data_IF_969916354451
#
_entry.id   IF_969916354451
#
_cell.length_a   1.000
_cell.length_b   1.000
_cell.length_c   1.000
_cell.angle_alpha   90.00
_cell.angle_beta   90.00
_cell.angle_gamma   90.00
#
_symmetry.space_group_name_H-M   'P 1'
#
loop_
_entity.id
_entity.type
_entity.pdbx_description
1 polymer ?
#
# COMPACT_ATOMS: atom_id res chain seq x y z
N UNK A 1 -29.00 -0.29 12.94
CA UNK A 1 -28.05 -0.05 13.38
C UNK A 1 -26.70 -1.43 13.09
N UNK A 2 -26.27 -1.59 12.13
CA UNK A 2 -25.24 -2.48 11.95
C UNK A 2 -23.48 -2.44 12.47
N UNK A 3 -23.54 -3.15 13.33
CA UNK A 3 -21.88 -3.11 13.64
C UNK A 3 -20.91 -2.83 13.02
N UNK A 4 -19.94 -1.83 12.72
CA UNK A 4 -18.70 -2.43 12.22
C UNK A 4 -17.68 -3.60 12.27
N UNK A 5 -17.90 -4.56 11.36
CA UNK A 5 -17.50 -5.67 10.88
C UNK A 5 -15.93 -4.69 10.40
N UNK A 6 -14.43 -4.50 11.10
CA UNK A 6 -13.95 -4.31 10.59
C UNK A 6 -13.24 -5.69 10.16
N UNK A 7 -13.68 -6.29 9.20
CA UNK A 7 -12.91 -7.95 8.88
C UNK A 7 -11.50 -7.69 8.96
N UNK A 8 -10.43 -7.73 10.02
CA UNK A 8 -9.21 -8.10 10.01
C UNK A 8 -9.11 -9.35 8.39
N UNK A 9 -8.79 -8.68 7.15
CA UNK A 9 -8.56 -10.10 6.43
C UNK A 9 -7.12 -10.27 6.24
N UNK A 10 -6.99 -11.73 6.65
CA UNK A 10 -5.79 -12.51 6.92
C UNK A 10 -4.85 -11.52 5.80
N UNK A 11 -3.88 -11.62 6.11
CA UNK A 11 -2.89 -11.08 5.35
C UNK A 11 -1.75 -12.17 4.85
N UNK A 12 -2.95 -12.64 3.79
CA UNK A 12 -2.76 -14.20 2.94
C UNK A 12 -3.39 -13.67 1.35
N UNK A 13 -3.59 -12.32 1.20
CA UNK A 13 -3.90 -12.00 0.03
C UNK A 13 -3.33 -10.59 -0.39
N UNK A 14 -1.72 -10.37 0.46
CA UNK A 14 -1.13 -9.22 0.20
C UNK A 14 -0.84 -8.84 -1.20
N UNK A 15 -0.63 -9.28 -2.27
CA UNK A 15 -0.01 -9.11 -3.65
C UNK A 15 -1.12 -8.52 -4.69
N UNK A 16 -2.04 -8.65 -4.74
CA UNK A 16 -3.07 -8.31 -5.09
C UNK A 16 -3.69 -7.10 -4.70
N UNK A 17 -3.72 -6.61 -3.12
CA UNK A 17 -4.22 -5.56 -2.65
C UNK A 17 -3.14 -4.20 -3.12
N UNK A 18 -2.13 -4.60 -2.51
CA UNK A 18 -0.98 -3.90 -3.37
C UNK A 18 -0.82 -3.47 -4.31
N UNK A 19 -0.85 -4.44 -5.43
CA UNK A 19 -0.62 -4.02 -6.91
C UNK A 19 -2.52 -3.03 -7.02
N UNK A 20 -3.52 -3.70 -6.22
CA UNK A 20 -4.49 -2.36 -6.50
C UNK A 20 -4.47 -0.98 -5.65
N UNK A 21 -3.67 -0.84 -4.92
CA UNK A 21 -3.50 0.52 -4.19
C UNK A 21 -2.10 1.23 -4.64
N UNK A 22 -1.33 0.27 -5.69
CA UNK A 22 -0.77 1.38 -6.38
C UNK A 22 -0.83 2.03 -7.79
N UNK A 23 -1.88 0.60 -8.12
CA UNK A 23 -2.80 1.20 -9.13
C UNK A 23 -3.44 2.42 -9.08
N UNK A 24 -4.34 2.41 -7.56
CA UNK A 24 -4.99 3.83 -7.45
C UNK A 24 -4.54 4.95 -7.13
N UNK A 25 -3.37 4.30 -6.15
CA UNK A 25 -2.23 5.86 -5.49
C UNK A 25 -1.68 6.19 -7.17
N UNK A 26 -1.63 5.89 -8.23
CA UNK A 26 -0.81 6.52 -9.29
C UNK A 26 -1.73 6.99 -9.86
N UNK A 27 -2.83 6.93 -9.91
CA UNK A 27 -3.93 7.03 -10.61
C UNK A 27 -4.72 8.00 -10.09
N UNK A 28 -4.35 8.51 -8.96
CA UNK A 28 -4.99 9.42 -7.88
C UNK A 28 -3.94 10.72 -8.16
N UNK A 29 -2.56 10.18 -8.00
CA UNK A 29 -1.64 11.60 -7.37
C UNK A 29 -1.26 11.61 -6.25
N UNK A 30 -1.76 10.55 -5.37
CA UNK A 30 -1.84 11.00 -3.68
C UNK A 30 -2.53 9.55 -2.97
N UNK A 31 -2.13 9.25 -1.83
CA UNK A 31 -1.38 8.27 -0.73
C UNK A 31 -1.99 8.99 0.37
N UNK A 32 -3.04 8.37 1.18
CA UNK A 32 -2.99 8.85 2.70
C UNK A 32 -1.96 8.04 3.46
N UNK A 33 -1.43 9.29 5.06
CA UNK A 33 -0.79 9.06 5.65
C UNK A 33 -0.67 7.50 5.99
N UNK A 34 -2.34 7.29 6.63
CA UNK A 34 -1.86 5.71 7.16
C UNK A 34 -1.83 4.52 5.76
N UNK A 35 -2.12 4.61 4.87
CA UNK A 35 -2.19 3.59 4.00
C UNK A 35 -0.27 3.59 3.64
N UNK A 36 0.04 4.84 3.42
CA UNK A 36 1.64 5.04 3.39
C UNK A 36 2.10 3.90 4.26
N UNK A 37 2.00 4.58 5.54
CA UNK A 37 2.76 4.26 6.30
C UNK A 37 2.43 2.83 6.93
N UNK A 38 1.36 2.18 6.78
CA UNK A 38 1.13 0.54 6.78
C UNK A 38 2.19 0.15 5.50
N UNK A 39 2.33 0.71 4.22
CA UNK A 39 2.88 -0.14 3.56
C UNK A 39 4.82 0.17 3.88
N UNK A 40 5.79 0.82 4.53
CA UNK A 40 6.26 1.00 4.44
C UNK A 40 7.07 0.00 6.14
N UNK A 41 5.80 0.02 7.09
CA UNK A 41 5.92 -0.76 8.29
C UNK A 41 5.67 -2.29 8.00
N UNK A 42 4.84 -2.69 6.63
CA UNK A 42 4.82 -4.10 6.75
C UNK A 42 5.80 -4.68 6.13
N UNK A 43 7.06 -4.35 5.43
CA UNK A 43 8.20 -5.13 5.83
C UNK A 43 8.95 -5.86 6.98
N UNK A 44 8.59 -5.14 7.85
CA UNK A 44 9.09 -5.69 9.73
C UNK A 44 8.31 -6.62 9.79
N UNK A 45 6.93 -6.66 9.21
CA UNK A 45 6.32 -8.24 9.78
C UNK A 45 5.90 -9.09 8.78
N UNK A 46 6.56 -9.14 7.60
CA UNK A 46 6.42 -10.06 6.29
C UNK A 46 7.45 -10.58 5.85
N UNK A 47 7.84 -11.32 4.75
CA UNK A 47 8.72 -11.55 3.69
C UNK A 47 7.72 -11.24 2.00
N UNK A 48 8.22 -9.72 1.76
CA UNK A 48 7.91 -9.62 0.17
C UNK A 48 7.91 -10.71 -0.77
N UNK A 49 6.83 -10.79 -1.58
CA UNK A 49 7.31 -11.44 -2.93
C UNK A 49 8.15 -10.30 -3.52
N UNK A 50 9.48 -10.64 -4.53
CA UNK A 50 10.09 -9.98 -5.75
C UNK A 50 9.08 -8.71 -6.71
N UNK A 51 7.45 -9.02 -6.44
CA UNK A 51 6.61 -8.45 -7.53
C UNK A 51 6.41 -7.12 -6.28
N UNK A 52 6.08 -8.18 -5.32
CA UNK A 52 5.64 -6.90 -4.47
C UNK A 52 6.99 -5.64 -4.29
N UNK A 53 7.84 -6.15 -4.17
CA UNK A 53 8.82 -5.39 -3.71
C UNK A 53 9.17 -4.31 -4.98
N UNK A 54 9.42 -4.56 -6.53
CA UNK A 54 8.82 -3.75 -7.26
C UNK A 54 7.82 -2.40 -7.37
N UNK A 55 6.84 -2.97 -6.68
CA UNK A 55 5.72 -2.58 -6.87
C UNK A 55 5.88 -1.17 -5.80
N UNK A 56 6.62 -1.51 -4.32
CA UNK A 56 6.46 -0.71 -3.17
C UNK A 56 7.81 0.21 -4.01
N UNK A 57 8.68 -0.54 -4.14
CA UNK A 57 9.90 0.73 -4.89
C UNK A 57 9.86 1.66 -5.91
N UNK A 58 8.75 1.19 -6.71
CA UNK A 58 7.83 2.38 -7.05
C UNK A 58 7.55 3.41 -7.09
N UNK A 59 6.34 3.19 -5.79
CA UNK A 59 5.68 3.68 -4.90
C UNK A 59 6.39 4.84 -4.26
N UNK A 60 7.58 4.02 -3.51
CA UNK A 60 8.68 4.88 -2.85
C UNK A 60 9.28 5.88 -3.45
N UNK A 61 9.56 5.78 -5.31
CA UNK A 61 10.20 6.58 -6.51
C UNK A 61 8.78 7.33 -6.42
N UNK A 62 7.75 7.47 -6.55
CA UNK A 62 6.52 7.87 -6.68
C UNK A 62 6.68 9.27 -6.06
N UNK A 63 6.42 8.83 -4.00
CA UNK A 63 6.72 9.58 -3.31
C UNK A 63 7.72 10.66 -3.22
N UNK A 64 9.09 9.74 -3.19
CA UNK A 64 10.44 10.87 -3.25
C UNK A 64 10.54 12.10 -4.27
N UNK A 65 9.90 11.58 -5.44
CA UNK A 65 10.34 12.68 -6.38
C UNK A 65 9.17 13.54 -6.49
N UNK A 66 7.72 13.39 -5.85
CA UNK A 66 6.78 13.89 -6.27
C UNK A 66 5.67 13.79 -7.27
N UNK A 67 6.06 12.69 -7.31
CA UNK A 67 4.32 11.91 -8.72
C UNK A 67 3.02 11.33 -7.62
N UNK A 68 3.82 11.65 -6.45
CA UNK A 68 2.51 11.05 -5.76
C UNK A 68 2.44 11.69 -4.23
N UNK A 69 1.55 12.64 -3.80
CA UNK A 69 1.98 13.27 -2.69
C UNK A 69 0.80 12.42 -1.71
N UNK A 70 1.92 12.25 -0.29
CA UNK A 70 1.27 11.86 0.70
C UNK A 70 0.35 13.24 1.66
N UNK A 71 -0.87 12.14 1.57
CA UNK A 71 -2.14 13.17 2.24
C UNK A 71 -2.57 12.81 3.61
#
# INVERSE_FOLDING_TARGET
MSPHQFCLQEISGTSTQLASLFAETMKKGQISFTDWNELIAAPLDATFTPDDEDVLTRMIYGVRHGFVKVV
#
